data_IF_799053553743
#
_entry.id   IF_799053553743
#
_cell.length_a   1.000
_cell.length_b   1.000
_cell.length_c   1.000
_cell.angle_alpha   90.00
_cell.angle_beta   90.00
_cell.angle_gamma   90.00
#
_symmetry.space_group_name_H-M   'P 1'
#
loop_
_entity.id
_entity.type
_entity.pdbx_description
1 polymer ?
#
# COMPACT_ATOMS: atom_id res chain seq x y z
N UNK A 1 -5.82 -11.08 3.75
CA UNK A 1 -6.22 -10.13 2.72
C UNK A 1 -6.44 -8.70 3.51
N UNK A 2 -6.04 -7.77 2.88
CA UNK A 2 -6.77 -6.04 4.04
C UNK A 2 -6.91 -5.57 2.37
N UNK A 3 -8.39 -5.02 2.13
CA UNK A 3 -8.55 -4.37 1.12
C UNK A 3 -9.42 -3.39 1.61
N UNK A 4 -9.64 -1.60 0.68
CA UNK A 4 -10.44 -0.68 0.92
C UNK A 4 -10.34 -0.36 -0.83
N UNK A 5 -11.79 0.16 -0.82
CA UNK A 5 -11.89 0.63 -2.02
C UNK A 5 -11.02 0.12 -3.16
N UNK A 6 -10.30 0.40 -3.84
CA UNK A 6 -9.23 -0.67 -4.75
C UNK A 6 -8.10 -0.70 -4.48
N UNK A 7 -7.73 -0.55 -3.34
CA UNK A 7 -6.83 -0.59 -2.59
C UNK A 7 -6.60 -1.72 -1.54
N UNK A 8 -5.49 -2.77 -2.00
CA UNK A 8 -5.99 -4.08 -1.53
C UNK A 8 -4.79 -5.07 -1.61
N UNK A 9 -4.38 -5.02 -0.18
CA UNK A 9 -3.01 -6.21 0.11
C UNK A 9 -3.10 -7.37 0.27
N UNK A 10 -2.30 -8.16 -0.52
CA UNK A 10 -1.91 -10.16 -0.08
C UNK A 10 -0.81 -9.77 1.15
N UNK A 11 -1.27 -10.87 1.93
CA UNK A 11 -0.49 -11.22 2.70
C UNK A 11 -0.01 -12.98 3.22
N UNK A 12 0.71 -13.75 2.65
CA UNK A 12 0.97 -15.07 2.64
C UNK A 12 2.23 -15.40 2.85
N UNK A 13 2.93 -16.60 3.02
CA UNK A 13 4.39 -17.23 3.29
C UNK A 13 4.78 -17.14 1.99
N UNK A 14 5.98 -16.68 1.68
CA UNK A 14 6.77 -16.69 0.76
C UNK A 14 6.99 -17.97 0.18
N UNK A 15 6.10 -18.22 -0.83
CA UNK A 15 6.17 -19.34 -1.45
C UNK A 15 6.25 -18.93 -3.08
N UNK A 16 7.25 -19.66 -4.28
CA UNK A 16 6.41 -19.37 -6.21
C UNK A 16 5.49 -19.87 -6.10
N UNK A 17 4.36 -20.87 -5.81
CA UNK A 17 3.68 -21.32 -5.70
C UNK A 17 2.45 -20.43 -5.37
N UNK A 18 2.48 -19.95 -4.10
CA UNK A 18 1.92 -18.36 -3.49
C UNK A 18 1.74 -17.51 -4.53
N UNK A 19 2.43 -17.10 -5.36
CA UNK A 19 2.48 -16.07 -6.09
C UNK A 19 2.26 -16.25 -7.33
N UNK A 20 2.15 -17.50 -7.82
CA UNK A 20 1.36 -17.81 -8.79
C UNK A 20 -0.12 -17.77 -8.44
N UNK A 21 -0.19 -18.27 -7.82
CA UNK A 21 -1.43 -18.11 -7.08
C UNK A 21 -2.42 -17.36 -6.91
N UNK A 22 -1.93 -16.18 -6.28
CA UNK A 22 -2.11 -14.51 -7.05
C UNK A 22 -2.58 -14.06 -7.90
N UNK A 23 -1.27 -14.44 -9.01
CA UNK A 23 -1.07 -13.83 -10.03
C UNK A 23 -2.52 -14.77 -10.89
N UNK A 24 -3.22 -15.70 -10.27
CA UNK A 24 -4.25 -16.36 -11.26
C UNK A 24 -5.16 -15.85 -10.78
N UNK A 25 -5.33 -15.47 -9.61
CA UNK A 25 -6.35 -14.41 -8.61
C UNK A 25 -6.65 -13.30 -9.01
N UNK A 26 -5.60 -12.18 -9.45
CA UNK A 26 -5.43 -11.34 -10.26
C UNK A 26 -6.31 -11.94 -11.55
N UNK A 27 -5.54 -12.53 -11.97
CA UNK A 27 -6.43 -12.43 -13.87
C UNK A 27 -7.86 -13.07 -13.39
N UNK A 28 -8.74 -13.28 -12.89
CA UNK A 28 -9.98 -14.34 -12.67
C UNK A 28 -10.67 -13.04 -12.28
N UNK A 29 -10.23 -11.94 -11.54
CA UNK A 29 -10.62 -10.71 -10.96
C UNK A 29 -11.25 -10.03 -12.27
N UNK A 30 -9.77 -9.80 -13.03
CA UNK A 30 -9.88 -8.93 -14.41
C UNK A 30 -11.15 -9.77 -14.90
N UNK A 31 -11.02 -11.19 -15.86
CA UNK A 31 -12.23 -11.24 -16.07
C UNK A 31 -13.42 -11.33 -15.92
N UNK A 32 -13.70 -11.23 -14.67
CA UNK A 32 -15.34 -11.72 -14.14
C UNK A 32 -15.94 -10.42 -14.11
N UNK A 33 -14.60 -8.89 -13.24
CA UNK A 33 -15.33 -7.61 -13.35
C UNK A 33 -15.44 -6.93 -14.52
N UNK A 34 -14.60 -7.26 -15.57
CA UNK A 34 -13.87 -6.72 -16.47
C UNK A 34 -13.15 -4.84 -16.15
N UNK A 35 -12.93 -4.86 -14.70
CA UNK A 35 -11.71 -4.32 -14.45
C UNK A 35 -10.40 -4.51 -14.99
N UNK A 36 -9.20 -3.51 -15.13
CA UNK A 36 -7.86 -4.00 -14.94
C UNK A 36 -7.11 -3.81 -13.44
N UNK A 37 -6.43 -4.44 -13.40
CA UNK A 37 -5.01 -4.19 -12.58
C UNK A 37 -4.26 -3.24 -12.92
N UNK A 38 -3.82 -2.44 -12.10
CA UNK A 38 -2.59 -1.19 -12.25
C UNK A 38 -1.44 -1.71 -11.61
N UNK A 39 -0.80 -2.30 -12.74
CA UNK A 39 0.26 -3.17 -12.09
C UNK A 39 1.71 -1.92 -12.07
N UNK A 40 1.64 -1.06 -12.93
CA UNK A 40 2.64 0.48 -12.38
C UNK A 40 2.16 0.49 -11.01
N UNK A 41 1.01 0.76 -10.22
CA UNK A 41 0.94 1.11 -8.87
C UNK A 41 0.78 -0.82 -7.99
N UNK A 42 0.89 -1.32 -8.18
CA UNK A 42 0.91 -2.77 -7.40
C UNK A 42 2.50 -2.40 -7.35
N UNK A 43 2.69 -3.40 -6.20
CA UNK A 43 3.88 -3.26 -5.67
C UNK A 43 4.45 -4.80 -4.95
N UNK A 44 5.05 -5.69 -4.76
CA UNK A 44 5.24 -7.14 -4.42
C UNK A 44 6.73 -6.72 -2.95
N UNK A 45 6.48 -7.53 -2.26
CA UNK A 45 8.08 -7.41 -1.22
C UNK A 45 7.79 -8.90 -0.29
N UNK A 46 8.74 -9.06 0.06
CA UNK A 46 8.72 -10.39 0.79
C UNK A 46 9.98 -10.18 1.90
N UNK A 47 9.66 -10.57 3.19
CA UNK A 47 10.80 -10.40 4.17
C UNK A 47 11.56 -11.88 4.56
N UNK A 48 12.24 -11.82 4.87
CA UNK A 48 13.32 -12.99 4.84
C UNK A 48 13.54 -13.77 3.38
N UNK A 49 13.96 -13.44 2.85
CA UNK A 49 13.93 -13.57 0.93
C UNK A 49 14.81 -12.99 0.39
N UNK A 50 15.83 -13.66 -0.39
CA UNK A 50 17.01 -12.96 -1.13
C UNK A 50 16.17 -11.86 -1.82
N UNK A 51 17.45 -10.60 -2.63
CA UNK A 51 16.61 -9.77 -3.22
C UNK A 51 16.57 -10.41 -4.56
N UNK A 52 16.81 -11.09 -4.96
CA UNK A 52 16.62 -12.35 -6.18
C UNK A 52 15.16 -13.02 -6.35
N UNK A 53 15.20 -14.05 -5.05
CA UNK A 53 14.23 -14.49 -5.47
C UNK A 53 12.85 -13.20 -5.19
N UNK A 54 12.96 -12.03 -4.25
CA UNK A 54 11.79 -11.31 -4.35
C UNK A 54 11.60 -10.14 -5.69
N UNK A 55 12.63 -10.54 -6.43
CA UNK A 55 12.42 -9.79 -8.08
C UNK A 55 11.77 -10.64 -9.23
N UNK A 56 11.92 -12.45 -8.80
CA UNK A 56 11.40 -12.72 -9.75
C UNK A 56 10.20 -13.49 -9.36
N UNK A 57 9.90 -12.82 -8.32
CA UNK A 57 8.23 -13.64 -7.87
C UNK A 57 7.79 -11.70 -7.94
N UNK A 58 8.12 -10.35 -8.00
CA UNK A 58 7.69 -9.60 -8.43
C UNK A 58 7.18 -9.11 -10.20
N UNK A 59 8.57 -10.04 -11.04
CA UNK A 59 8.21 -9.99 -12.25
C UNK A 59 7.32 -10.62 -12.07
N UNK A 60 7.01 -11.84 -12.28
CA UNK A 60 6.01 -12.90 -12.02
C UNK A 60 4.91 -11.94 -12.18
N UNK A 61 4.43 -11.57 -10.89
CA UNK A 61 3.15 -10.69 -10.93
C UNK A 61 3.22 -9.73 -12.07
N UNK A 62 4.22 -9.27 -12.54
CA UNK A 62 4.15 -7.94 -13.43
C UNK A 62 4.42 -6.24 -12.63
N UNK A 63 4.91 -6.62 -11.09
CA UNK A 63 4.69 -5.43 -10.11
C UNK A 63 6.04 -4.98 -10.18
N UNK A 64 6.17 -3.53 -9.63
CA UNK A 64 7.28 -3.28 -8.55
C UNK A 64 7.76 -4.05 -7.77
N UNK A 65 8.77 -3.58 -7.34
CA UNK A 65 9.85 -4.04 -5.92
C UNK A 65 9.00 -3.02 -4.97
N UNK A 66 8.77 -3.59 -3.35
CA UNK A 66 8.22 -2.96 -2.64
C UNK A 66 9.42 -2.87 -2.05
N UNK A 67 9.54 -1.24 -1.50
CA UNK A 67 10.43 -1.07 -0.23
C UNK A 67 9.83 -0.75 0.97
N UNK A 68 10.35 -1.71 2.08
CA UNK A 68 10.19 -0.54 3.27
C UNK A 68 10.94 0.11 3.87
N UNK A 69 10.22 1.24 4.52
CA UNK A 69 8.71 1.54 4.74
C UNK A 69 7.90 1.78 4.01
N UNK A 70 6.44 1.03 3.48
CA UNK A 70 5.74 1.92 2.14
C UNK A 70 4.40 2.03 2.75
N UNK A 71 3.79 2.86 2.57
CA UNK A 71 2.51 3.80 2.66
C UNK A 71 1.12 3.07 2.14
N UNK A 72 0.47 2.71 3.29
CA UNK A 72 -1.16 2.25 3.20
C UNK A 72 -2.08 3.34 3.30
N UNK A 73 -2.88 3.61 2.64
CA UNK A 73 -3.96 4.41 3.44
C UNK A 73 -3.65 5.53 4.25
N UNK A 74 -2.11 5.95 3.39
CA UNK A 74 -1.62 7.07 4.47
C UNK A 74 -1.06 6.69 5.98
N UNK A 75 -0.79 5.22 5.88
CA UNK A 75 -0.19 4.60 7.65
C UNK A 75 0.94 4.41 6.75
N UNK A 76 2.61 4.77 7.13
CA UNK A 76 3.38 3.56 7.07
C UNK A 76 3.45 2.66 7.41
N UNK A 77 3.64 1.37 6.83
CA UNK A 77 3.92 0.11 7.12
C UNK A 77 5.02 -0.27 7.04
N UNK A 78 5.95 -1.45 8.14
CA UNK A 78 7.38 -1.64 8.23
C UNK A 78 8.28 -0.69 8.88
N UNK A 79 7.71 0.55 9.09
CA UNK A 79 8.11 1.86 9.91
C UNK A 79 8.25 1.47 11.72
N UNK A 80 9.05 2.05 12.50
CA UNK A 80 9.37 1.18 13.81
C UNK A 80 8.14 2.40 14.82
N UNK A 81 6.83 1.83 15.12
CA UNK A 81 5.82 2.81 15.29
C UNK A 81 6.26 2.87 16.98
N UNK A 82 7.25 2.81 17.63
CA UNK A 82 7.33 3.25 19.16
C UNK A 82 8.63 4.45 18.22
N UNK A 83 8.70 4.69 17.26
CA UNK A 83 9.39 6.06 17.06
C UNK A 83 8.46 7.07 16.89
N UNK A 84 8.47 8.48 17.64
CA UNK A 84 7.78 9.47 17.31
C UNK A 84 7.60 10.19 16.28
N UNK A 85 8.89 9.79 15.35
CA UNK A 85 9.43 10.82 13.92
C UNK A 85 8.31 9.84 13.04
N UNK A 86 7.64 8.69 13.10
CA UNK A 86 6.79 7.77 11.96
C UNK A 86 5.81 8.48 12.65
N UNK A 87 5.00 8.74 13.52
CA UNK A 87 3.58 9.64 13.45
C UNK A 87 3.75 11.29 13.02
N UNK A 88 4.84 12.04 13.00
CA UNK A 88 4.91 13.16 12.49
C UNK A 88 4.05 13.38 11.47
N UNK A 89 4.42 12.77 10.24
CA UNK A 89 3.77 12.95 9.20
C UNK A 89 2.16 13.18 8.92
N UNK A 90 1.35 12.33 10.11
CA UNK A 90 -0.01 11.85 10.31
C UNK A 90 0.21 13.10 11.20
N UNK A 91 0.69 13.46 11.82
CA UNK A 91 0.24 14.71 13.01
C UNK A 91 0.12 15.68 12.14
N UNK A 92 0.95 16.21 11.03
CA UNK A 92 1.09 17.25 10.23
C UNK A 92 -0.38 17.22 9.44
N UNK A 93 -0.98 16.28 8.84
CA UNK A 93 -1.98 15.89 7.80
C UNK A 93 -2.90 16.78 9.38
N UNK A 94 -3.14 15.89 10.30
CA UNK A 94 -4.44 16.48 11.42
C UNK A 94 -4.46 17.90 11.40
N UNK A 95 -3.02 18.33 11.92
CA UNK A 95 -2.30 19.64 12.34
C UNK A 95 -3.13 20.56 11.27
N UNK A 96 -2.80 20.51 9.54
CA UNK A 96 -2.85 20.68 8.86
C UNK A 96 -4.58 21.05 8.17
N UNK A 97 -5.33 19.97 8.59
CA UNK A 97 -6.67 19.85 8.52
C UNK A 97 -7.42 20.82 9.63
N UNK A 98 -6.96 20.66 10.54
CA UNK A 98 -7.68 21.73 11.66
C UNK A 98 -7.38 22.91 11.71
N UNK A 99 -6.04 23.24 11.00
CA UNK A 99 -6.19 24.85 10.85
C UNK A 99 -6.63 25.56 9.83
N UNK A 100 -7.32 24.61 8.82
CA UNK A 100 -7.68 24.95 7.65
C UNK A 100 -9.12 24.85 7.74
N UNK A 101 -9.99 23.97 8.68
CA UNK A 101 -11.49 24.62 9.56
C UNK A 101 -11.16 25.70 10.41
N UNK A 102 -10.45 25.90 11.26
CA UNK A 102 -10.28 26.78 11.71
C UNK A 102 -10.39 28.16 11.33
N UNK A 103 -9.28 28.76 10.02
CA UNK A 103 -9.66 29.64 8.94
C UNK A 103 -10.92 29.33 8.41
N UNK A 104 -11.67 28.31 7.80
CA UNK A 104 -13.09 28.47 7.63
C UNK A 104 -14.11 29.02 8.14
N UNK A 105 -14.19 28.48 9.73
CA UNK A 105 -14.99 29.31 10.67
C UNK A 105 -15.04 30.94 11.22
N UNK A 106 -13.97 31.50 10.83
CA UNK A 106 -13.38 32.70 10.71
C UNK A 106 -13.95 33.61 10.12
N UNK A 107 -14.12 33.24 8.68
CA UNK A 107 -15.50 33.85 8.00
C UNK A 107 -16.67 34.22 8.57
N UNK A 108 -17.37 34.81 9.23
CA UNK A 108 -18.16 35.75 8.93
C UNK A 108 -18.32 36.59 10.61
N UNK A 109 -17.98 37.51 11.03
CA UNK A 109 -18.68 38.67 11.85
C UNK A 109 -17.35 39.79 11.72
N UNK A 110 -17.78 41.02 10.91
CA UNK A 110 -17.46 41.94 10.83
C UNK A 110 -16.68 42.17 9.02
#
# INVERSE_FOLDING_TARGET
>A
MLQFADDTIFFGEPSMENVSLIKAMLRSYEMVSGLRINFAKSQFGAIGQSQQWSRSAAELLNCGPLQLPFTYLGMPIGANPRRLMMWEPIFRKFEAKLNKWNQTKVSMAG
#
